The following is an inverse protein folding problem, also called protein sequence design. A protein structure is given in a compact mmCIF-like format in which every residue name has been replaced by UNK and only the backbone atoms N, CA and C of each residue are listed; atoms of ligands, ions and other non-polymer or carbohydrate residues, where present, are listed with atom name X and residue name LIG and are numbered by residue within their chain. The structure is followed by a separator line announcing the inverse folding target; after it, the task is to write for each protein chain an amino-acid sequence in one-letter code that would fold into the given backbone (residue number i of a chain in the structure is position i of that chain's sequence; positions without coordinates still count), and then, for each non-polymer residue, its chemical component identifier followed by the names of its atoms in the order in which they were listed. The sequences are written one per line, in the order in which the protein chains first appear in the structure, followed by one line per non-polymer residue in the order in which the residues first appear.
data_IF_859491709701
#
_entry.id   IF_859491709701
#
_cell.length_a   1.000
_cell.length_b   1.000
_cell.length_c   1.000
_cell.angle_alpha   90.00
_cell.angle_beta   90.00
_cell.angle_gamma   90.00
#
_symmetry.space_group_name_H-M   'P 1'
#
loop_
_entity.id
_entity.type
_entity.pdbx_description
1 polymer ?
#
# COMPACT_ATOMS: atom_id res chain seq x y z
N UNK A 1 14.42 -0.33 -2.60
CA UNK A 1 15.47 0.75 -1.80
C UNK A 1 14.27 1.70 -1.34
N UNK A 2 12.90 2.15 -2.25
CA UNK A 2 12.33 3.23 -1.37
C UNK A 2 11.66 2.83 0.24
N UNK A 3 11.18 1.43 -0.49
CA UNK A 3 10.52 0.98 0.86
C UNK A 3 11.47 1.04 2.30
N UNK A 4 12.68 0.12 1.95
CA UNK A 4 13.89 0.43 2.86
C UNK A 4 14.26 1.64 3.45
N UNK A 5 14.70 2.88 2.90
CA UNK A 5 15.08 3.85 3.51
C UNK A 5 13.61 4.63 3.63
N UNK A 6 12.28 4.35 3.79
CA UNK A 6 11.07 4.48 4.99
C UNK A 6 11.20 4.03 5.83
N UNK A 7 11.47 2.53 6.02
CA UNK A 7 11.63 1.73 6.80
C UNK A 7 12.94 1.93 7.94
N UNK A 8 14.06 2.50 7.26
CA UNK A 8 14.64 2.95 8.45
C UNK A 8 15.19 4.38 8.45
N UNK A 9 14.89 5.52 8.04
CA UNK A 9 14.65 6.59 8.04
C UNK A 9 13.47 7.24 9.05
N UNK A 10 12.51 6.77 9.38
CA UNK A 10 11.31 6.80 9.77
C UNK A 10 11.51 5.65 11.25
N UNK A 11 12.42 4.54 11.23
CA UNK A 11 12.75 3.92 11.70
C UNK A 11 10.88 2.90 12.51
N UNK A 12 10.77 2.39 11.36
CA UNK A 12 8.84 1.56 11.10
C UNK A 12 9.83 0.22 11.95
N UNK A 13 9.71 -0.69 12.56
CA UNK A 13 8.93 -1.73 13.03
C UNK A 13 9.08 -2.87 11.76
N UNK A 14 8.11 -2.98 10.65
CA UNK A 14 7.40 -3.27 9.90
C UNK A 14 7.14 -2.76 8.62
N UNK A 15 7.72 -3.18 7.36
CA UNK A 15 6.61 -2.16 6.33
C UNK A 15 5.91 -3.78 6.00
N UNK A 16 4.14 -4.25 5.68
CA UNK A 16 3.47 -4.74 5.15
C UNK A 16 3.36 -4.68 3.93
N UNK A 17 3.13 -5.08 2.84
CA UNK A 17 3.06 -5.16 1.15
C UNK A 17 1.85 -6.11 1.14
N UNK A 18 0.98 -5.11 0.06
CA UNK A 18 -0.68 -5.99 0.37
C UNK A 18 -0.89 -5.91 -0.79
N UNK A 19 -0.38 -7.03 -1.93
CA UNK A 19 -0.69 -6.93 -3.09
C UNK A 19 -2.36 -7.21 -3.29
N UNK A 20 -2.55 -6.13 -3.99
CA UNK A 20 -4.09 -6.38 -4.74
C UNK A 20 -4.44 -6.95 -5.65
N UNK A 21 -5.73 -7.55 -5.22
CA UNK A 21 -6.55 -8.48 -5.97
C UNK A 21 -7.23 -8.00 -7.22
N UNK A 22 -7.91 -6.60 -7.24
CA UNK A 22 -8.55 -6.58 -8.66
C UNK A 22 -8.22 -4.78 -8.47
N UNK A 23 -7.18 -3.55 -8.69
CA UNK A 23 -7.42 -2.54 -8.70
C UNK A 23 -8.35 -1.95 -9.30
N UNK A 24 -8.95 -1.12 -9.01
CA UNK A 24 -10.76 -0.14 -9.49
C UNK A 24 -9.97 0.53 -10.58
N UNK A 25 -9.25 1.04 -10.73
CA UNK A 25 -8.34 2.16 -11.89
C UNK A 25 -7.63 1.21 -13.02
N UNK A 26 -7.70 -0.18 -12.80
CA UNK A 26 -6.98 -0.78 -13.77
C UNK A 26 -7.89 -1.53 -14.55
N UNK A 27 -7.69 -1.73 -16.03
CA UNK A 27 -8.02 -2.95 -16.78
C UNK A 27 -7.49 -3.85 -16.31
N UNK A 28 -8.53 -5.19 -15.78
CA UNK A 28 -8.48 -6.53 -14.98
C UNK A 28 -7.88 -6.48 -16.49
N UNK A 29 -8.05 -6.91 -17.46
CA UNK A 29 -7.68 -7.86 -18.80
C UNK A 29 -6.16 -7.76 -19.49
N UNK A 30 -5.95 -6.79 -18.70
CA UNK A 30 -4.19 -6.73 -18.88
C UNK A 30 -2.99 -6.48 -17.68
N UNK A 31 -4.00 -7.30 -16.27
CA UNK A 31 -3.37 -7.03 -15.41
C UNK A 31 -2.12 -8.79 -15.08
N UNK A 32 -1.03 -8.85 -14.95
CA UNK A 32 -0.64 -10.23 -14.45
C UNK A 32 -0.98 -10.58 -13.64
N UNK A 33 -1.67 -12.48 -13.64
CA UNK A 33 -2.07 -12.74 -12.49
C UNK A 33 -1.88 -12.84 -11.27
N UNK A 34 -2.60 -12.69 -10.32
CA UNK A 34 -1.94 -12.55 -9.03
C UNK A 34 -1.14 -13.22 -8.32
N UNK A 35 -1.08 -14.46 -8.39
CA UNK A 35 -0.35 -15.87 -8.15
C UNK A 35 1.12 -15.42 -8.52
N UNK A 36 1.63 -14.95 -9.78
CA UNK A 36 2.53 -14.47 -10.53
C UNK A 36 3.42 -13.43 -9.86
N UNK A 37 2.23 -12.07 -9.55
CA UNK A 37 2.74 -11.33 -8.53
C UNK A 37 3.44 -11.25 -7.18
N UNK A 38 2.29 -12.33 -6.66
CA UNK A 38 2.90 -12.66 -5.26
C UNK A 38 4.25 -13.62 -5.48
N UNK A 39 4.84 -14.43 -5.76
CA UNK A 39 5.90 -14.98 -6.34
C UNK A 39 7.09 -14.04 -6.35
N UNK A 40 6.76 -13.00 -7.31
CA UNK A 40 7.90 -11.74 -7.74
C UNK A 40 7.82 -11.06 -6.28
N UNK A 41 7.13 -11.04 -5.49
CA UNK A 41 6.87 -9.96 -4.34
C UNK A 41 7.69 -10.68 -3.11
N UNK A 42 7.60 -11.89 -2.88
CA UNK A 42 7.95 -12.97 -2.09
C UNK A 42 9.23 -13.26 -2.33
N UNK A 43 10.00 -12.83 -3.38
CA UNK A 43 11.57 -12.88 -4.15
C UNK A 43 12.07 -11.79 -3.56
N UNK A 44 11.20 -10.38 -3.58
CA UNK A 44 11.83 -9.08 -3.71
C UNK A 44 11.74 -8.85 -2.21
N UNK A 45 11.46 -9.51 -1.34
CA UNK A 45 11.38 -9.10 0.39
C UNK A 45 12.05 -10.02 0.94
N UNK A 46 12.44 -11.30 0.34
CA UNK A 46 13.06 -12.78 1.27
C UNK A 46 14.33 -11.76 2.02
N UNK A 47 15.12 -11.20 1.52
CA UNK A 47 16.10 -11.15 2.64
C UNK A 47 16.23 -9.46 3.54
N UNK A 48 15.08 -9.11 3.63
CA UNK A 48 14.47 -8.03 4.69
C UNK A 48 13.57 -8.39 5.77
N UNK A 49 14.11 -8.56 7.36
CA UNK A 49 13.07 -9.43 8.38
C UNK A 49 11.84 -8.50 8.88
N UNK A 50 12.38 -7.20 8.34
CA UNK A 50 10.98 -5.79 8.50
C UNK A 50 10.09 -5.95 7.46
N UNK A 51 10.33 -6.49 6.44
CA UNK A 51 9.38 -6.73 5.08
C UNK A 51 8.16 -8.08 5.32
N UNK A 52 7.06 -7.93 5.30
CA UNK A 52 6.32 -9.00 5.04
C UNK A 52 5.49 -8.70 4.32
N UNK A 53 4.46 -9.63 3.55
CA UNK A 53 3.49 -10.05 2.98
C UNK A 53 2.04 -10.12 3.57
N UNK A 54 1.17 -9.16 2.84
CA UNK A 54 -0.63 -9.58 3.64
C UNK A 54 -1.34 -10.29 2.44
N UNK A 55 -1.64 -11.55 2.52
CA UNK A 55 -2.82 -11.60 1.13
C UNK A 55 -3.66 -11.41 1.44
N UNK A 56 -4.40 -10.28 2.34
CA UNK A 56 -5.92 -10.03 2.69
C UNK A 56 -6.96 -9.63 2.04
N UNK A 57 -6.29 -8.94 0.67
CA UNK A 57 -7.43 -7.94 -0.61
C UNK A 57 -7.38 -9.54 -1.52
N UNK A 58 -6.35 -10.50 -1.48
CA UNK A 58 -6.56 -11.86 -1.95
C UNK A 58 -7.58 -12.45 -1.39
N UNK A 59 -7.84 -12.66 -0.17
CA UNK A 59 -8.69 -13.77 1.04
C UNK A 59 -9.85 -12.85 1.18
N UNK A 60 -10.12 -11.69 0.87
CA UNK A 60 -11.17 -10.93 0.64
C UNK A 60 -11.92 -10.93 -0.52
N UNK A 61 -11.22 -11.33 -1.83
CA UNK A 61 -11.80 -10.89 -2.72
C UNK A 61 -12.34 -9.71 -2.96
N UNK A 62 -13.27 -9.38 -4.51
CA UNK A 62 -13.84 -8.38 -5.07
C UNK A 62 -12.46 -7.61 -5.49
N UNK A 63 -12.87 -5.68 -5.47
CA UNK A 63 -12.52 -4.65 -5.56
C UNK A 63 -11.33 -4.63 -4.48
N UNK A 64 -10.11 -4.24 -4.94
CA UNK A 64 -8.98 -3.54 -3.66
C UNK A 64 -9.42 -2.22 -3.60
N UNK A 65 -10.22 -1.58 -2.73
CA UNK A 65 -10.40 -0.40 -2.14
C UNK A 65 -9.05 -0.17 -0.97
N UNK A 66 -8.53 0.90 -1.07
CA UNK A 66 -7.28 1.15 -0.04
C UNK A 66 -7.78 1.76 1.62
N UNK A 67 -9.21 1.96 1.45
CA UNK A 67 -9.88 2.07 2.82
C UNK A 67 -10.36 1.05 3.38
N UNK A 68 -11.00 0.11 2.39
CA UNK A 68 -11.18 -1.50 3.40
C UNK A 68 -10.14 -2.34 3.35
N UNK A 69 -9.31 -2.31 2.59
CA UNK A 69 -7.51 -2.29 3.48
C UNK A 69 -6.59 -2.20 4.77
N UNK A 70 -6.83 -0.43 4.80
CA UNK A 70 -6.88 0.23 6.04
C UNK A 70 -7.70 -0.14 7.23
N UNK A 71 -8.84 -0.30 7.22
CA UNK A 71 -9.66 -0.75 7.97
C UNK A 71 -9.68 -2.41 8.37
N UNK A 72 -9.20 -3.15 7.67
CA UNK A 72 -9.04 -4.30 7.86
C UNK A 72 -7.77 -4.74 8.61
N UNK A 73 -6.80 -4.11 8.18
CA UNK A 73 -5.55 -4.34 9.10
C UNK A 73 -5.31 -3.33 10.27
N UNK A 74 -5.93 -2.34 10.42
CA UNK A 74 -6.11 -1.06 11.40
C UNK A 74 -7.21 -2.35 12.66
N UNK A 75 -7.42 -3.42 11.64
CA UNK A 75 -8.74 -4.31 13.10
C UNK A 75 -7.68 -5.47 13.23
N UNK A 76 -7.76 -6.01 12.10
CA UNK A 76 -6.79 -7.20 12.94
C UNK A 76 -5.51 -7.09 13.70
N UNK A 77 -5.08 -6.05 13.46
CA UNK A 77 -3.44 -5.60 14.34
C UNK A 77 -3.96 -4.99 15.70
N UNK A 78 -5.47 -4.74 15.85
CA UNK A 78 -5.61 -3.70 16.97
C UNK A 78 -4.91 -2.36 16.89
N UNK A 79 -4.60 -1.65 15.90
CA UNK A 79 -3.78 -0.32 15.80
C UNK A 79 -4.49 0.81 15.72
N UNK A 80 -3.59 1.36 16.62
CA UNK A 80 -4.37 3.32 16.64
C UNK A 80 -4.10 3.95 15.33
N UNK A 81 -4.83 5.11 14.86
CA UNK A 81 -4.53 5.69 13.63
C UNK A 81 -2.93 6.17 13.32
N UNK A 82 -2.59 6.56 15.05
CA UNK A 82 -1.12 7.88 14.86
C UNK A 82 0.13 6.01 14.69
N UNK A 83 -0.47 4.73 14.73
CA UNK A 83 0.18 3.50 14.37
C UNK A 83 0.38 3.12 13.17
N UNK A 84 -0.59 3.35 12.27
CA UNK A 84 -0.43 3.04 10.99
C UNK A 84 -0.64 4.30 10.28
N UNK A 85 0.48 3.67 9.26
CA UNK A 85 0.83 4.36 7.84
C UNK A 85 0.72 3.95 6.50
N UNK A 86 0.18 4.23 5.90
CA UNK A 86 -0.07 4.42 4.34
C UNK A 86 0.58 4.76 3.75
N UNK A 87 1.61 4.14 2.93
CA UNK A 87 2.63 4.47 2.25
C UNK A 87 2.31 4.46 0.49
N UNK A 88 2.66 5.52 0.23
CA UNK A 88 1.94 6.05 -1.45
C UNK A 88 3.23 6.58 -1.89
N UNK A 89 3.44 6.59 -3.42
CA UNK A 89 4.50 7.55 -4.38
C UNK A 89 3.85 8.63 -4.70
N UNK A 90 4.62 9.71 -4.63
CA UNK A 90 4.45 11.08 -4.94
C UNK A 90 3.32 11.37 -6.67
N UNK A 91 3.77 10.36 -7.11
CA UNK A 91 3.02 10.24 -8.46
C UNK A 91 1.66 9.64 -8.32
N UNK A 92 1.11 8.74 -7.20
CA UNK A 92 -0.26 8.41 -7.10
C UNK A 92 -0.83 9.43 -6.19
N UNK A 93 -0.24 10.53 -5.39
CA UNK A 93 -0.81 11.55 -4.62
C UNK A 93 -1.76 12.33 -5.38
N UNK A 94 -0.98 12.50 -6.55
CA UNK A 94 -1.78 13.37 -8.10
C UNK A 94 -3.21 12.94 -8.04
N UNK A 95 -3.63 11.89 -7.76
CA UNK A 95 -4.73 10.88 -7.79
C UNK A 95 -5.59 10.55 -6.82
N UNK A 96 -5.40 10.94 -5.91
CA UNK A 96 -5.46 10.53 -4.74
C UNK A 96 -6.84 10.83 -4.32
N UNK A 97 -7.15 12.13 -4.22
CA UNK A 97 -8.63 12.76 -4.64
C UNK A 97 -9.72 12.13 -5.64
N UNK A 98 -9.36 11.35 -6.43
CA UNK A 98 -10.01 10.53 -7.13
C UNK A 98 -10.81 8.95 -6.75
N UNK A 99 -10.00 8.89 -5.35
CA UNK A 99 -9.81 7.29 -4.59
C UNK A 99 -11.48 7.18 -4.33
N UNK A 100 -11.54 6.23 -3.95
CA UNK A 100 -13.20 5.57 -3.15
C UNK A 100 -13.00 5.87 -1.26
N UNK A 101 -13.38 7.28 -1.12
CA UNK A 101 -13.55 7.97 0.13
C UNK A 101 -12.23 8.38 0.94
N UNK A 102 -11.54 9.38 0.29
CA UNK A 102 -10.38 10.17 0.36
C UNK A 102 -9.98 10.24 1.66
N UNK A 103 -11.00 11.25 2.33
CA UNK A 103 -10.69 11.84 3.34
C UNK A 103 -10.82 10.58 4.72
N UNK A 104 -11.82 9.77 4.32
CA UNK A 104 -11.77 8.61 5.16
C UNK A 104 -10.34 7.88 5.28
N UNK A 105 -9.50 7.36 4.43
CA UNK A 105 -8.62 7.39 4.14
C UNK A 105 -6.98 8.01 5.08
N UNK A 106 -6.99 9.60 5.34
CA UNK A 106 -6.80 9.75 5.90
C UNK A 106 -7.24 10.18 7.83
N UNK A 107 -8.18 10.23 7.72
CA UNK A 107 -8.76 10.02 8.75
C UNK A 107 -8.00 8.26 9.58
N UNK A 108 -8.49 7.78 9.23
CA UNK A 108 -8.15 6.20 9.61
C UNK A 108 -6.67 5.55 9.34
N UNK A 109 -5.51 6.30 8.87
CA UNK A 109 -4.15 6.38 8.96
C UNK A 109 -3.58 7.19 8.72
N UNK A 110 -2.60 7.48 8.70
CA UNK A 110 -1.51 8.22 8.59
C UNK A 110 -0.71 8.35 7.01
N UNK A 111 -0.78 9.52 6.16
CA UNK A 111 -0.64 9.07 4.47
C UNK A 111 1.43 9.22 4.58
N UNK A 112 1.98 8.73 4.21
CA UNK A 112 3.07 8.75 4.11
C UNK A 112 3.79 8.59 2.65
N UNK A 113 4.47 9.74 1.93
CA UNK A 113 4.33 9.65 0.47
C UNK A 113 5.79 9.92 0.24
N UNK A 114 6.25 9.09 -0.43
CA UNK A 114 7.39 8.69 -1.04
C UNK A 114 7.88 9.51 -2.25
N UNK A 115 8.75 10.36 -2.32
CA UNK A 115 9.15 11.38 -3.33
C UNK A 115 10.17 10.54 -4.19
N UNK A 116 9.57 10.58 -5.77
CA UNK A 116 9.95 10.16 -6.80
C UNK A 116 11.22 11.06 -7.39
N UNK A 117 12.32 10.87 -7.45
CA UNK A 117 13.24 11.08 -8.80
C UNK A 117 12.28 11.93 -9.54
N UNK A 118 12.08 12.96 -10.58
CA UNK A 118 11.56 13.06 -11.65
C UNK A 118 9.59 13.22 -11.51
N UNK A 119 9.17 13.29 -10.41
CA UNK A 119 7.94 13.56 -10.16
C UNK A 119 7.89 15.30 -10.12
N UNK A 120 7.62 16.43 -10.97
CA UNK A 120 7.38 17.58 -10.83
C UNK A 120 6.11 17.62 -10.67
N UNK A 121 5.21 18.52 -9.41
CA UNK A 121 3.88 18.66 -9.20
C UNK A 121 3.92 19.69 -10.12
N UNK A 122 2.39 19.62 -10.96
CA UNK A 122 2.01 20.87 -11.55
C UNK A 122 1.16 21.79 -10.84
N UNK A 123 2.16 22.72 -10.72
CA UNK A 123 2.03 24.18 -9.98
C UNK A 123 0.47 24.62 -10.85
#
# INVERSE_FOLDING_TARGET
MIAQTVCEVENFDKIVFIPALKPPNKNLNNITPVKLRLEMLESAVLDNPRFEISQMEIQRGGTSYSLDTINQFKTEYHLAKDNLFFLIGSDTLAQFDLWKEPKKIVNESSVLVAVRPGFKPSN
#
